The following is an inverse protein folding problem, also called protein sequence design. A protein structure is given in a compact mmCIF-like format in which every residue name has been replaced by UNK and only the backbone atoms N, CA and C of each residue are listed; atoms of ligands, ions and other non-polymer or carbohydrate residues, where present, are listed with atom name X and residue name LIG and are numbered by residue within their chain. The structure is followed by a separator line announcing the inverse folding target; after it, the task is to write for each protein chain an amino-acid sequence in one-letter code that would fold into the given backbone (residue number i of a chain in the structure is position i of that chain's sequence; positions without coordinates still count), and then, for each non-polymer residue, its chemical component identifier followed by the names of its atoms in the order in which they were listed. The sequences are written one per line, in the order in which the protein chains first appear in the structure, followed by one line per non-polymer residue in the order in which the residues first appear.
data_IF_583405738647
#
_entry.id   IF_583405738647
#
_cell.length_a   1.000
_cell.length_b   1.000
_cell.length_c   1.000
_cell.angle_alpha   90.00
_cell.angle_beta   90.00
_cell.angle_gamma   90.00
#
_symmetry.space_group_name_H-M   'P 1'
#
loop_
_entity.id
_entity.type
_entity.pdbx_description
1 polymer ?
#
# COMPACT_ATOMS: atom_id res chain seq x y z
N UNK A 1 0.97 -9.43 -18.20
CA UNK A 1 -0.05 -9.14 -19.72
C UNK A 1 0.51 -7.72 -20.58
N UNK A 2 0.97 -8.06 -21.46
CA UNK A 2 1.15 -6.57 -22.35
C UNK A 2 -0.28 -6.93 -22.77
N UNK A 3 -1.12 -5.93 -22.29
CA UNK A 3 -3.19 -6.09 -23.14
C UNK A 3 -3.28 -5.58 -24.12
N UNK A 4 -2.80 -3.90 -24.27
CA UNK A 4 -2.96 -3.32 -25.54
C UNK A 4 -1.63 -2.89 -26.42
N UNK A 5 -1.54 -3.26 -27.83
CA UNK A 5 -0.53 -3.27 -29.00
C UNK A 5 -0.64 -2.17 -29.81
N UNK A 6 -2.48 -1.80 -29.90
CA UNK A 6 -2.79 -0.52 -30.54
C UNK A 6 -3.51 0.08 -30.09
N UNK A 7 -2.99 1.70 -30.32
CA UNK A 7 -4.09 2.79 -29.13
C UNK A 7 -5.42 3.06 -30.15
N UNK A 8 -5.47 3.22 -31.27
CA UNK A 8 -6.66 3.54 -31.85
C UNK A 8 -7.74 3.17 -31.76
N UNK A 9 -7.68 1.71 -31.19
CA UNK A 9 -9.46 1.00 -30.69
C UNK A 9 -9.24 1.01 -29.43
N UNK A 10 -8.76 1.51 -28.70
CA UNK A 10 -9.11 1.84 -27.20
C UNK A 10 -9.16 3.01 -26.75
N UNK A 11 -10.68 2.92 -25.72
CA UNK A 11 -11.26 4.22 -25.48
C UNK A 11 -11.33 3.58 -23.59
N UNK A 12 -10.13 3.68 -23.00
CA UNK A 12 -10.55 3.37 -21.29
C UNK A 12 -11.01 4.34 -20.61
N UNK A 13 -12.00 3.97 -19.57
CA UNK A 13 -12.26 4.74 -18.10
C UNK A 13 -11.78 4.19 -17.03
N UNK A 14 -10.78 4.81 -16.43
CA UNK A 14 -10.48 4.39 -15.42
C UNK A 14 -10.96 4.81 -14.07
N UNK A 15 -11.78 3.88 -13.16
CA UNK A 15 -13.44 3.92 -11.95
C UNK A 15 -12.53 4.03 -10.58
N UNK A 16 -12.44 5.49 -9.93
CA UNK A 16 -11.63 4.96 -8.67
C UNK A 16 -10.33 5.64 -8.62
N UNK A 17 -10.01 6.67 -10.08
CA UNK A 17 -8.64 6.47 -10.27
C UNK A 17 -7.94 7.48 -9.37
N UNK A 18 -8.13 7.78 -8.83
CA UNK A 18 -7.63 8.51 -7.40
C UNK A 18 -6.98 9.60 -8.01
N UNK A 19 -4.67 9.44 -7.88
CA UNK A 19 -3.98 10.51 -8.41
C UNK A 19 -3.87 10.66 -9.57
N UNK A 20 -4.69 9.62 -10.31
CA UNK A 20 -4.63 9.82 -11.92
C UNK A 20 -3.52 9.48 -12.77
N UNK A 21 -2.48 8.52 -12.23
CA UNK A 21 -1.24 8.93 -12.77
C UNK A 21 -1.51 7.85 -13.81
N UNK A 22 -2.14 6.66 -13.80
CA UNK A 22 -2.42 5.53 -14.92
C UNK A 22 -3.20 6.45 -16.01
N UNK A 23 -4.12 7.03 -15.96
CA UNK A 23 -4.75 8.00 -17.30
C UNK A 23 -3.54 8.73 -17.62
N UNK A 24 -2.85 9.62 -16.96
CA UNK A 24 -1.62 10.49 -16.92
C UNK A 24 -0.63 9.04 -18.10
N UNK A 25 -0.48 8.31 -17.45
CA UNK A 25 0.27 7.63 -18.83
C UNK A 25 -0.64 7.15 -19.53
N UNK A 26 -1.27 6.41 -19.60
CA UNK A 26 -1.95 6.01 -20.73
C UNK A 26 -2.26 6.76 -22.06
N UNK A 27 -2.78 8.03 -21.55
CA UNK A 27 -3.29 9.62 -22.38
C UNK A 27 -1.56 9.89 -23.11
N UNK A 28 -0.54 9.45 -22.08
CA UNK A 28 0.86 10.06 -22.84
C UNK A 28 1.16 8.75 -23.61
N UNK A 29 1.07 7.68 -23.37
CA UNK A 29 1.11 6.59 -24.79
C UNK A 29 0.45 6.76 -25.70
N UNK A 30 -0.65 7.78 -25.86
CA UNK A 30 -1.34 7.57 -26.86
C UNK A 30 -2.62 7.30 -27.13
N UNK A 31 -2.90 6.40 -26.02
CA UNK A 31 -4.59 5.75 -25.91
C UNK A 31 -5.68 7.12 -25.42
N UNK A 32 -6.57 6.77 -25.86
CA UNK A 32 -7.63 7.67 -25.30
C UNK A 32 -8.74 6.92 -24.06
N UNK A 33 -8.71 8.47 -23.10
CA UNK A 33 -9.95 7.99 -22.19
C UNK A 33 -10.16 8.58 -21.02
N UNK A 34 -10.37 8.51 -19.87
CA UNK A 34 -10.85 9.31 -18.84
C UNK A 34 -10.53 8.48 -17.26
N UNK A 35 -10.44 9.19 -16.58
CA UNK A 35 -10.21 8.87 -15.18
C UNK A 35 -11.45 9.63 -14.68
N UNK A 36 -12.33 8.84 -13.72
CA UNK A 36 -13.11 9.06 -12.68
C UNK A 36 -13.03 8.89 -11.28
N UNK A 37 -12.93 9.90 -10.22
CA UNK A 37 -12.93 10.10 -9.17
C UNK A 37 -13.88 10.76 -8.23
N UNK A 38 -14.20 10.15 -7.19
CA UNK A 38 -15.35 10.68 -6.26
C UNK A 38 -15.11 12.25 -5.85
N UNK A 39 -13.57 12.72 -5.87
CA UNK A 39 -12.38 13.89 -5.39
C UNK A 39 -11.52 14.40 -6.41
N UNK A 40 -11.46 15.64 -6.40
CA UNK A 40 -10.66 16.11 -7.44
C UNK A 40 -8.94 16.18 -6.23
N UNK A 41 -8.02 15.64 -7.09
CA UNK A 41 -6.73 15.45 -6.77
C UNK A 41 -5.98 16.46 -6.82
N UNK A 42 -5.33 17.20 -5.92
CA UNK A 42 -4.27 18.30 -6.28
C UNK A 42 -3.55 18.29 -7.05
N UNK A 43 -2.43 16.62 -7.04
CA UNK A 43 -2.06 16.47 -8.24
C UNK A 43 -2.50 16.55 -9.32
N UNK A 44 -3.61 16.76 -10.01
CA UNK A 44 -4.68 16.53 -10.97
C UNK A 44 -3.63 18.05 -11.80
N UNK A 45 -3.82 19.02 -11.23
CA UNK A 45 -3.14 20.35 -11.40
C UNK A 45 -1.84 20.56 -12.19
N UNK A 46 -1.02 19.77 -11.96
CA UNK A 46 -0.23 19.71 -12.05
C UNK A 46 0.02 18.60 -13.62
N UNK A 47 -1.03 17.83 -13.93
CA UNK A 47 -0.63 16.99 -15.11
C UNK A 47 -1.13 18.22 -16.80
N UNK A 48 -0.79 17.68 -17.25
CA UNK A 48 -1.00 18.31 -18.77
C UNK A 48 -2.07 18.92 -18.92
N UNK A 49 -2.69 19.54 -19.91
CA UNK A 49 -3.95 20.33 -20.13
C UNK A 49 -5.16 19.07 -20.52
N UNK A 50 -4.16 17.81 -21.64
CA UNK A 50 -4.92 16.80 -22.24
C UNK A 50 -5.43 15.82 -21.34
N UNK A 51 -4.55 16.00 -19.85
CA UNK A 51 -4.48 14.90 -19.46
C UNK A 51 -5.98 15.14 -18.18
N UNK A 52 -5.59 16.73 -17.81
CA UNK A 52 -6.52 17.24 -16.97
C UNK A 52 -8.04 17.34 -17.76
N UNK A 53 -7.89 17.66 -18.91
CA UNK A 53 -9.42 17.56 -19.30
C UNK A 53 -9.65 16.01 -19.64
N UNK A 54 -9.48 14.67 -19.46
CA UNK A 54 -9.78 13.46 -18.93
C UNK A 54 -10.03 13.16 -17.52
N UNK A 55 -9.50 13.83 -16.43
CA UNK A 55 -9.80 13.48 -15.60
C UNK A 55 -11.39 14.41 -14.73
N UNK A 56 -12.28 13.28 -14.52
CA UNK A 56 -13.54 13.82 -14.08
C UNK A 56 -13.51 13.54 -12.52
N UNK A 57 -14.20 14.43 -11.75
CA UNK A 57 -14.77 14.69 -10.55
C UNK A 57 -15.88 14.46 -10.75
N UNK A 58 -16.20 13.14 -10.31
CA UNK A 58 -18.01 12.76 -10.45
C UNK A 58 -18.15 11.80 -9.16
N UNK A 59 -19.38 11.79 -8.39
CA UNK A 59 -20.25 10.69 -7.38
C UNK A 59 -20.16 9.43 -8.43
N UNK A 60 -20.13 8.77 -8.36
CA UNK A 60 -20.55 7.23 -9.37
C UNK A 60 -21.29 5.89 -8.09
N UNK A 61 -22.89 6.02 -8.43
CA UNK A 61 -23.56 5.38 -7.65
C UNK A 61 -23.45 4.32 -8.49
N UNK A 62 -22.77 3.51 -8.15
CA UNK A 62 -22.17 1.67 -9.31
C UNK A 62 -23.35 1.53 -9.19
N UNK A 63 -24.46 1.53 -8.57
CA UNK A 63 -25.88 0.21 -8.52
C UNK A 63 -26.39 0.85 -9.43
N UNK A 64 -26.35 1.53 -9.81
CA UNK A 64 -27.91 2.00 -11.21
C UNK A 64 -27.21 2.95 -12.45
N UNK A 65 -25.83 3.06 -12.22
CA UNK A 65 -24.87 3.78 -13.55
C UNK A 65 -25.22 2.79 -14.72
N UNK A 66 -25.71 2.79 -15.86
CA UNK A 66 -25.93 2.54 -17.26
C UNK A 66 -24.27 2.02 -17.28
N UNK A 67 -23.37 1.89 -16.78
CA UNK A 67 -21.99 2.47 -17.47
C UNK A 67 -21.49 3.38 -18.16
N UNK A 68 -20.90 3.25 -19.23
CA UNK A 68 -19.56 4.28 -19.77
C UNK A 68 -20.03 3.89 -21.42
N UNK A 69 -20.52 4.57 -22.05
CA UNK A 69 -20.97 4.45 -23.56
C UNK A 69 -20.04 4.50 -24.40
N UNK A 70 -19.15 5.31 -24.38
CA UNK A 70 -17.59 5.66 -25.24
C UNK A 70 -16.60 4.74 -24.73
N UNK A 71 -16.90 3.68 -23.46
CA UNK A 71 -15.97 3.05 -23.10
C UNK A 71 -15.92 1.51 -23.47
N UNK A 72 -14.46 1.28 -24.04
CA UNK A 72 -14.72 -0.66 -24.19
C UNK A 72 -13.25 -1.31 -23.46
N UNK A 73 -12.83 -0.33 -22.45
CA UNK A 73 -12.03 -0.86 -21.36
C UNK A 73 -12.66 -0.06 -20.17
N UNK A 74 -13.19 -0.99 -18.90
CA UNK A 74 -13.31 -0.72 -17.68
C UNK A 74 -11.51 -0.75 -16.62
N UNK A 75 -11.54 0.43 -15.99
CA UNK A 75 -10.20 -0.17 -15.56
C UNK A 75 -10.24 0.22 -13.74
N UNK A 76 -10.12 -0.97 -12.86
CA UNK A 76 -9.88 -0.84 -11.61
C UNK A 76 -9.17 -0.89 -10.93
N UNK A 77 -8.08 0.17 -10.92
CA UNK A 77 -6.66 0.13 -10.49
C UNK A 77 -7.09 0.41 -9.00
N UNK A 78 -6.90 -0.33 -7.94
CA UNK A 78 -6.86 0.13 -6.55
C UNK A 78 -8.14 0.98 -6.44
N UNK A 79 -9.44 0.17 -6.93
CA UNK A 79 -10.60 1.49 -6.82
C UNK A 79 -11.23 0.90 -5.78
N UNK A 80 -11.34 0.51 -4.75
CA UNK A 80 -11.36 0.55 -3.16
C UNK A 80 -12.92 -0.85 -3.34
N UNK A 81 -13.91 0.41 -2.82
CA UNK A 81 -15.31 -0.22 -3.16
C UNK A 81 -16.17 -0.11 -4.36
N UNK A 82 -15.70 0.52 -5.51
CA UNK A 82 -15.97 0.23 -7.12
C UNK A 82 -15.29 -1.37 -7.02
N UNK A 83 -14.49 -1.74 -6.95
CA UNK A 83 -13.79 -3.01 -7.47
C UNK A 83 -14.99 -4.04 -7.91
N UNK A 84 -15.87 -4.27 -6.91
CA UNK A 84 -16.77 -5.39 -7.60
C UNK A 84 -18.08 -5.62 -7.84
N UNK A 85 -17.87 -3.75 -8.25
CA UNK A 85 -19.13 -3.38 -9.25
C UNK A 85 -18.10 -3.05 -10.57
N UNK A 86 -17.33 -2.89 -10.99
CA UNK A 86 -16.52 -3.09 -12.16
C UNK A 86 -16.56 -3.71 -13.12
N UNK A 87 -17.27 -4.81 -12.99
CA UNK A 87 -17.17 -6.12 -13.41
C UNK A 87 -18.99 -6.27 -14.12
N UNK A 88 -19.79 -5.33 -13.28
CA UNK A 88 -21.06 -5.19 -13.04
C UNK A 88 -21.57 -3.67 -14.44
N UNK A 89 -20.36 -2.93 -13.86
CA UNK A 89 -20.72 -1.66 -14.79
C UNK A 89 -20.03 -2.05 -16.54
N UNK A 90 -18.77 -2.79 -16.72
CA UNK A 90 -18.61 -2.96 -17.91
C UNK A 90 -19.44 -4.03 -18.47
N UNK A 91 -20.71 -4.67 -17.72
CA UNK A 91 -21.37 -5.47 -18.76
C UNK A 91 -22.42 -4.14 -18.82
N UNK A 92 -22.60 -3.52 -18.16
CA UNK A 92 -23.53 -2.56 -18.74
C UNK A 92 -23.60 -1.20 -20.03
N UNK A 93 -22.02 -1.30 -19.89
CA UNK A 93 -21.65 -0.32 -21.12
C UNK A 93 -21.88 -1.17 -22.29
N UNK A 94 -21.09 -2.24 -22.57
CA UNK A 94 -21.45 -2.83 -23.60
C UNK A 94 -21.04 -4.10 -23.91
N UNK A 95 -21.71 -5.09 -24.89
CA UNK A 95 -21.26 -6.61 -24.82
C UNK A 95 -19.86 -6.77 -24.90
N UNK A 96 -19.11 -6.03 -25.70
CA UNK A 96 -17.80 -5.76 -26.34
C UNK A 96 -17.02 -4.75 -25.16
N UNK A 97 -17.35 -4.40 -24.14
CA UNK A 97 -16.34 -3.65 -23.45
C UNK A 97 -16.30 -4.99 -22.22
N UNK A 98 -14.34 -4.72 -22.23
CA UNK A 98 -13.44 -5.35 -21.07
C UNK A 98 -13.53 -5.30 -19.94
N UNK A 99 -12.79 -5.43 -19.19
CA UNK A 99 -12.88 -5.14 -18.04
C UNK A 99 -11.30 -5.60 -17.46
N UNK A 100 -10.65 -5.08 -16.24
CA UNK A 100 -9.43 -5.30 -15.40
C UNK A 100 -9.43 -4.09 -14.29
N UNK A 101 -9.56 -5.37 -12.88
CA UNK A 101 -9.42 -4.39 -11.98
C UNK A 101 -7.98 -5.42 -11.23
N UNK A 102 -7.89 -4.63 -10.09
CA UNK A 102 -6.88 -5.14 -9.10
C UNK A 102 -6.79 -4.36 -7.71
N UNK A 103 -7.73 -5.69 -7.19
CA UNK A 103 -8.32 -5.49 -5.63
C UNK A 103 -7.57 -5.61 -4.82
N UNK A 104 -7.48 -4.64 -4.41
CA UNK A 104 -6.63 -4.75 -2.47
C UNK A 104 -7.53 -4.34 -1.82
N UNK A 105 -8.61 -3.50 -1.32
CA UNK A 105 -9.35 -3.62 -0.55
C UNK A 105 -10.64 -4.28 -0.35
N UNK A 106 -10.95 -5.05 0.32
CA UNK A 106 -11.70 -6.24 0.62
C UNK A 106 -12.92 -5.84 0.47
N UNK A 107 -13.77 -5.32 -0.16
CA UNK A 107 -15.19 -5.01 -0.52
C UNK A 107 -16.26 -5.63 -1.49
N UNK A 108 -17.68 -6.44 -0.64
CA UNK A 108 -18.18 -6.63 -1.68
C UNK A 108 -19.26 -5.51 -1.89
N UNK A 109 -20.18 -5.65 -2.95
CA UNK A 109 -21.34 -4.67 -3.35
C UNK A 109 -21.89 -4.00 -2.63
N UNK A 110 -22.30 -3.90 -1.50
CA UNK A 110 -22.87 -3.09 -0.86
C UNK A 110 -22.05 -2.82 0.77
N UNK A 111 -20.92 -2.80 0.84
CA UNK A 111 -19.90 -2.62 1.63
C UNK A 111 -18.79 -4.07 2.50
N UNK A 112 -18.25 -3.79 3.09
CA UNK A 112 -16.63 -4.74 3.51
C UNK A 112 -17.09 -6.21 3.44
N UNK A 113 -15.92 -6.71 2.66
CA UNK A 113 -16.31 -8.18 2.31
C UNK A 113 -16.41 -9.01 3.72
N UNK A 114 -15.54 -8.62 4.43
CA UNK A 114 -15.84 -9.25 5.80
C UNK A 114 -17.33 -9.58 6.40
N UNK A 115 -18.10 -8.76 6.02
CA UNK A 115 -19.85 -8.40 6.68
C UNK A 115 -20.75 -9.63 5.84
N UNK A 116 -20.40 -10.32 5.56
CA UNK A 116 -21.16 -11.38 4.10
C UNK A 116 -21.34 -12.60 5.26
N UNK A 117 -22.40 -13.21 4.67
CA UNK A 117 -22.68 -14.46 5.11
C UNK A 117 -22.22 -15.22 4.04
N UNK A 118 -20.79 -15.59 3.38
CA UNK A 118 -20.16 -16.59 2.76
C UNK A 118 -20.82 -17.94 3.12
N UNK A 119 -22.08 -18.38 2.48
CA UNK A 119 -22.45 -19.92 3.22
C UNK A 119 -21.57 -20.60 2.07
N UNK A 120 -21.41 -21.89 2.60
CA UNK A 120 -19.81 -22.61 1.95
C UNK A 120 -20.86 -23.27 1.24
N UNK A 121 -22.22 -23.25 0.55
CA UNK A 121 -22.37 -23.59 -0.23
C UNK A 121 -22.72 -23.09 -1.78
N UNK A 122 -21.63 -22.68 -2.36
CA UNK A 122 -21.70 -21.90 -4.19
C UNK A 122 -20.18 -22.84 -4.42
N UNK A 123 -19.84 -23.58 -3.84
CA UNK A 123 -19.61 -24.73 -4.98
C UNK A 123 -20.17 -25.96 -4.74
N UNK A 124 -20.53 -26.11 -5.98
CA UNK A 124 -21.20 -27.08 -6.73
C UNK A 124 -21.05 -28.87 -6.00
N UNK A 125 -20.21 -28.80 -4.80
CA UNK A 125 -19.13 -30.55 -4.85
C UNK A 125 -20.35 -30.97 -3.18
N UNK A 126 -21.50 -31.30 -4.07
CA UNK A 126 -22.18 -32.58 -2.62
C UNK A 126 -21.21 -33.29 -2.77
N UNK A 127 -20.48 -33.32 -1.65
CA UNK A 127 -19.98 -34.84 -1.17
C UNK A 127 -19.01 -34.69 0.23
N UNK A 128 -19.65 -35.79 0.98
CA UNK A 128 -19.27 -36.04 2.61
C UNK A 128 -17.84 -36.35 2.82
N UNK A 129 -16.78 -35.64 2.35
CA UNK A 129 -15.39 -36.25 2.56
C UNK A 129 -14.45 -35.03 3.51
N UNK A 130 -14.75 -35.28 4.53
CA UNK A 130 -13.99 -34.38 5.73
C UNK A 130 -12.31 -33.71 5.03
N UNK A 131 -11.71 -34.32 3.83
CA UNK A 131 -10.74 -34.49 3.08
C UNK A 131 -10.41 -33.10 2.25
N UNK A 132 -11.27 -32.82 1.83
CA UNK A 132 -12.27 -31.37 0.99
C UNK A 132 -12.09 -29.94 1.83
N UNK A 133 -12.42 -30.40 3.44
CA UNK A 133 -12.77 -29.05 4.69
C UNK A 133 -11.24 -29.11 4.88
N UNK A 134 -10.12 -29.76 5.02
CA UNK A 134 -9.09 -29.36 5.27
C UNK A 134 -8.21 -28.08 4.02
N UNK A 135 -8.26 -28.30 2.90
CA UNK A 135 -8.04 -27.77 2.00
C UNK A 135 -8.95 -26.26 1.68
N UNK A 136 -10.00 -26.25 2.09
CA UNK A 136 -10.78 -24.74 2.12
C UNK A 136 -9.81 -24.13 2.96
N UNK A 137 -9.64 -24.51 4.36
CA UNK A 137 -9.56 -24.23 5.47
C UNK A 137 -7.91 -23.03 5.10
N UNK A 138 -7.09 -23.54 4.43
CA UNK A 138 -5.97 -22.92 4.03
C UNK A 138 -5.94 -21.60 3.00
N UNK A 139 -7.08 -21.42 2.48
CA UNK A 139 -7.28 -20.27 1.66
C UNK A 139 -7.08 -19.15 2.63
N UNK A 140 -5.69 -17.88 2.25
CA UNK A 140 -5.88 -16.93 3.15
C UNK A 140 -7.26 -16.29 2.77
N UNK A 141 -7.56 -14.87 3.29
CA UNK A 141 -8.60 -14.32 3.53
C UNK A 141 -8.80 -13.31 1.94
N UNK A 142 -7.32 -13.11 1.98
CA UNK A 142 -7.31 -12.00 0.24
C UNK A 142 -7.57 -13.38 -1.47
N UNK A 143 -7.01 -14.65 -0.21
CA UNK A 143 -7.93 -15.81 -1.88
C UNK A 143 -9.45 -15.78 -1.99
N UNK A 144 -10.01 -16.28 -0.80
CA UNK A 144 -11.18 -15.74 -0.67
C UNK A 144 -11.91 -14.86 -1.58
N UNK A 145 -11.42 -13.77 -1.15
CA UNK A 145 -11.73 -12.63 -1.98
C UNK A 145 -11.82 -12.33 -3.26
N UNK A 146 -10.27 -13.06 -3.69
CA UNK A 146 -10.45 -13.31 -5.25
C UNK A 146 -11.26 -14.03 -5.96
N UNK A 147 -11.62 -15.31 -5.24
CA UNK A 147 -12.76 -16.02 -5.92
C UNK A 147 -14.65 -15.50 -5.63
N UNK A 148 -14.42 -14.60 -4.34
CA UNK A 148 -15.68 -13.76 -4.60
C UNK A 148 -15.94 -12.92 -6.05
N UNK A 149 -14.55 -12.34 -6.11
CA UNK A 149 -14.66 -11.27 -7.84
C UNK A 149 -14.56 -12.43 -8.70
N UNK A 150 -14.55 -13.43 -8.51
CA UNK A 150 -14.68 -14.54 -9.63
C UNK A 150 -15.67 -14.84 -10.08
N UNK A 151 -16.43 -14.45 -9.13
CA UNK A 151 -18.09 -15.15 -8.88
C UNK A 151 -18.54 -14.18 -9.63
N UNK A 152 -18.48 -12.80 -9.29
CA UNK A 152 -19.14 -11.67 -9.99
C UNK A 152 -18.60 -11.88 -11.61
N UNK A 153 -17.65 -11.75 -12.12
CA UNK A 153 -17.11 -11.95 -13.19
C UNK A 153 -18.19 -12.85 -14.07
N UNK A 154 -18.15 -14.24 -13.45
CA UNK A 154 -18.97 -15.44 -14.09
C UNK A 154 -20.36 -14.82 -14.20
N UNK A 155 -21.05 -14.07 -12.77
CA UNK A 155 -22.57 -13.10 -12.88
C UNK A 155 -22.76 -12.67 -14.21
N UNK A 156 -21.71 -11.44 -14.21
CA UNK A 156 -21.30 -10.91 -15.28
C UNK A 156 -21.22 -11.58 -16.66
N UNK A 157 -21.14 -12.76 -17.11
CA UNK A 157 -20.76 -13.55 -18.27
C UNK A 157 -19.30 -13.02 -18.61
N UNK A 158 -18.18 -12.49 -17.91
CA UNK A 158 -16.94 -12.43 -18.39
C UNK A 158 -15.88 -13.83 -18.08
N UNK A 159 -15.40 -14.75 -18.65
CA UNK A 159 -14.22 -15.34 -18.26
C UNK A 159 -12.94 -14.78 -17.56
N UNK A 160 -13.20 -15.16 -16.12
CA UNK A 160 -12.29 -13.95 -15.50
C UNK A 160 -10.64 -15.08 -15.81
N UNK A 161 -9.81 -14.25 -16.25
CA UNK A 161 -8.36 -13.82 -16.40
C UNK A 161 -7.45 -13.83 -14.94
N UNK A 162 -7.17 -14.59 -14.17
CA UNK A 162 -5.73 -13.66 -13.45
C UNK A 162 -4.46 -13.99 -13.41
N UNK A 163 -4.19 -12.82 -13.47
CA UNK A 163 -2.58 -12.90 -13.31
C UNK A 163 -1.89 -11.91 -12.21
N UNK A 164 -0.50 -11.96 -11.93
CA UNK A 164 0.11 -11.61 -10.63
C UNK A 164 0.84 -10.91 -11.53
N UNK A 165 0.77 -9.17 -10.79
CA UNK A 165 1.52 -7.89 -11.38
C UNK A 165 2.93 -8.41 -10.54
N UNK A 166 4.16 -6.98 -11.58
CA UNK A 166 5.41 -6.47 -10.65
C UNK A 166 5.11 -5.75 -10.23
N UNK A 167 4.65 -5.56 -9.35
CA UNK A 167 4.33 -4.56 -8.22
C UNK A 167 4.87 -4.89 -6.97
N UNK A 168 5.36 -3.71 -6.07
CA UNK A 168 6.03 -3.54 -4.95
C UNK A 168 4.63 -3.95 -3.85
N UNK A 169 3.67 -5.00 -3.94
CA UNK A 169 2.58 -5.31 -3.41
C UNK A 169 2.28 -6.48 -2.50
N UNK A 170 1.62 -6.73 -1.57
CA UNK A 170 1.23 -8.41 -1.39
C UNK A 170 0.05 -8.72 -1.54
N UNK A 171 -0.76 -7.65 -2.17
CA UNK A 171 -1.81 -7.45 -3.18
C UNK A 171 -1.93 -7.25 -4.61
N UNK A 172 -1.11 -8.12 -5.66
CA UNK A 172 -0.54 -8.07 -6.68
C UNK A 172 -1.54 -8.71 -7.48
N UNK A 173 -2.14 -9.29 -6.96
CA UNK A 173 -3.31 -10.34 -8.86
C UNK A 173 -4.19 -9.16 -8.98
N UNK A 174 -4.50 -9.18 -10.10
CA UNK A 174 -5.42 -8.52 -11.22
C UNK A 174 -5.85 -9.73 -12.04
N UNK A 175 -7.43 -9.60 -12.36
CA UNK A 175 -8.67 -9.70 -12.75
C UNK A 175 -8.98 -9.26 -14.05
N UNK A 176 -8.89 -9.88 -14.97
CA UNK A 176 -9.34 -9.40 -16.57
C UNK A 176 -10.98 -10.59 -17.12
N UNK A 177 -11.27 -9.76 -17.56
CA UNK A 177 -12.74 -10.07 -18.63
C UNK A 177 -12.71 -9.52 -19.95
N UNK A 178 -11.79 -10.24 -20.98
CA UNK A 178 -11.83 -9.96 -22.23
C UNK A 178 -12.46 -10.85 -22.95
N UNK A 179 -12.97 -11.67 -22.37
CA UNK A 179 -14.03 -12.99 -23.24
C UNK A 179 -15.37 -12.90 -22.98
N UNK A 180 -16.51 -13.52 -23.14
CA UNK A 180 -17.09 -14.13 -22.34
C UNK A 180 -17.21 -15.55 -22.39
N UNK A 181 -18.16 -15.60 -21.50
CA UNK A 181 -18.17 -17.56 -21.43
C UNK A 181 -18.67 -17.93 -22.79
N UNK A 182 -19.61 -17.89 -23.44
CA UNK A 182 -19.91 -17.95 -24.36
C UNK A 182 -19.77 -17.11 -25.21
N UNK A 183 -18.85 -17.55 -27.08
CA UNK A 183 -19.21 -16.80 -27.87
C UNK A 183 -20.11 -16.24 -28.84
N UNK A 184 -21.31 -16.68 -28.63
CA UNK A 184 -22.43 -16.16 -29.16
C UNK A 184 -22.72 -15.02 -29.36
N UNK A 185 -22.61 -14.49 -30.34
CA UNK A 185 -22.83 -12.74 -30.92
C UNK A 185 -24.04 -12.09 -30.66
N UNK A 186 -24.57 -11.20 -29.89
CA UNK A 186 -25.39 -9.83 -29.99
C UNK A 186 -26.83 -10.51 -30.44
N UNK A 187 -27.76 -11.24 -29.71
CA UNK A 187 -29.04 -11.72 -29.47
C UNK A 187 -29.27 -10.71 -28.42
N UNK A 188 -30.20 -9.62 -28.78
CA UNK A 188 -30.90 -8.99 -28.05
C UNK A 188 -31.93 -9.80 -26.88
N UNK A 189 -31.81 -10.85 -26.69
CA UNK A 189 -32.31 -12.01 -26.02
C UNK A 189 -31.07 -12.27 -24.63
N UNK A 190 -29.71 -12.37 -25.47
CA UNK A 190 -29.04 -13.01 -24.62
C UNK A 190 -28.21 -11.78 -23.86
N UNK A 191 -28.48 -10.26 -23.95
CA UNK A 191 -28.40 -9.21 -23.45
C UNK A 191 -29.45 -9.00 -21.89
N UNK A 192 -30.69 -9.44 -22.73
CA UNK A 192 -31.85 -9.17 -21.51
C UNK A 192 -31.24 -10.29 -20.34
N UNK A 193 -30.70 -11.59 -20.99
CA UNK A 193 -30.47 -12.80 -19.63
C UNK A 193 -29.46 -12.46 -18.62
N UNK A 194 -28.29 -11.83 -19.54
CA UNK A 194 -26.91 -11.55 -18.97
C UNK A 194 -27.40 -10.23 -18.10
N UNK A 195 -28.75 -9.15 -17.99
CA UNK A 195 -28.73 -8.11 -17.30
C UNK A 195 -29.45 -8.41 -15.96
N UNK A 196 -30.39 -9.27 -16.40
CA UNK A 196 -30.88 -10.29 -15.30
C UNK A 196 -30.46 -11.59 -14.59
N UNK A 197 -29.08 -12.15 -14.89
CA UNK A 197 -28.22 -12.64 -14.45
C UNK A 197 -27.54 -11.88 -13.18
N UNK A 198 -26.83 -10.91 -14.18
CA UNK A 198 -26.50 -9.81 -13.05
C UNK A 198 -27.38 -9.18 -11.70
N UNK A 199 -28.85 -8.81 -12.16
CA UNK A 199 -29.63 -8.31 -11.40
C UNK A 199 -30.10 -9.24 -10.02
N UNK A 200 -29.88 -11.19 -10.48
CA UNK A 200 -30.32 -11.65 -9.81
C UNK A 200 -28.87 -11.83 -8.44
N UNK A 201 -27.27 -11.51 -9.29
CA UNK A 201 -25.95 -11.70 -8.54
C UNK A 201 -26.19 -10.70 -7.29
N UNK A 202 -26.45 -9.73 -7.77
CA UNK A 202 -26.81 -8.43 -7.30
C UNK A 202 -27.80 -8.31 -5.75
N UNK A 203 -28.78 -9.06 -6.08
CA UNK A 203 -29.81 -9.17 -5.27
C UNK A 203 -29.64 -10.42 -4.12
N UNK A 204 -29.03 -11.29 -4.74
CA UNK A 204 -28.08 -12.33 -3.75
C UNK A 204 -27.88 -11.68 -2.61
N UNK A 205 -26.16 -10.96 -3.25
CA UNK A 205 -25.47 -10.44 -1.99
C UNK A 205 -26.52 -9.47 -1.22
N UNK A 206 -26.91 -8.77 -1.80
CA UNK A 206 -27.93 -8.16 -0.80
C UNK A 206 -28.71 -8.54 0.06
N UNK A 207 -29.14 -9.74 0.32
CA UNK A 207 -29.58 -10.67 1.33
C UNK A 207 -29.19 -11.40 2.43
N UNK A 208 -27.59 -11.68 1.57
CA UNK A 208 -26.55 -11.66 2.25
C UNK A 208 -25.50 -10.69 3.50
N UNK A 209 -25.72 -9.42 2.98
CA UNK A 209 -25.52 -8.44 4.08
C UNK A 209 -26.05 -8.51 5.75
N UNK A 210 -25.14 -8.69 6.78
CA UNK A 210 -25.25 -8.68 8.20
C UNK A 210 -25.71 -7.55 8.36
N UNK A 211 -25.58 -6.22 7.85
CA UNK A 211 -25.60 -4.59 8.04
C UNK A 211 -27.22 -4.19 7.58
N UNK A 212 -27.60 -3.67 8.13
CA UNK A 212 -28.94 -2.38 8.13
C UNK A 212 -29.13 -1.78 6.70
N UNK A 213 -27.44 -1.37 6.45
CA UNK A 213 -27.56 -0.95 4.78
C UNK A 213 -27.50 -2.10 3.85
N UNK A 214 -28.55 -1.74 2.72
CA UNK A 214 -28.69 -2.54 1.99
C UNK A 214 -28.37 -2.21 0.21
N UNK A 215 -27.67 -0.77 0.59
CA UNK A 215 -27.81 0.25 -0.66
C UNK A 215 -26.35 0.32 -0.95
N UNK A 216 -25.51 0.74 -1.55
CA UNK A 216 -24.61 0.86 -2.29
C UNK A 216 -24.15 2.54 -1.59
N UNK A 217 -23.38 2.44 -0.83
CA UNK A 217 -22.55 3.90 -0.31
C UNK A 217 -21.43 4.16 -1.04
N UNK A 218 -21.42 5.14 -2.02
CA UNK A 218 -19.97 5.24 -1.83
C UNK A 218 -19.01 6.09 -1.27
N UNK A 219 -17.84 6.15 -0.81
CA UNK A 219 -16.98 6.82 0.21
C UNK A 219 -17.46 8.13 0.18
N UNK A 220 -17.00 8.78 1.52
CA UNK A 220 -17.60 10.24 1.44
C UNK A 220 -16.04 10.96 1.29
N UNK A 221 -16.91 12.14 0.04
CA UNK A 221 -15.82 13.05 -0.37
C UNK A 221 -14.39 13.56 0.21
N UNK A 222 -14.85 13.60 1.51
CA UNK A 222 -13.99 14.07 2.65
C UNK A 222 -13.18 13.36 3.37
N UNK A 223 -12.68 12.41 2.89
CA UNK A 223 -11.73 11.26 3.83
C UNK A 223 -10.76 11.86 4.74
N UNK A 224 -10.75 12.23 5.81
CA UNK A 224 -9.44 12.93 6.13
C UNK A 224 -8.21 12.23 6.36
N UNK A 225 -6.92 12.50 5.84
CA UNK A 225 -5.82 11.44 6.06
C UNK A 225 -5.47 11.52 7.21
N UNK A 226 -5.85 9.83 7.63
CA UNK A 226 -5.16 9.75 9.24
C UNK A 226 -4.09 9.01 9.14
N UNK A 227 -3.30 9.13 9.32
CA UNK A 227 -1.82 8.71 9.45
C UNK A 227 -1.00 9.35 10.25
N UNK A 228 -0.04 8.59 11.07
CA UNK A 228 0.78 9.07 11.46
C UNK A 228 1.64 10.38 11.48
N UNK A 229 1.89 10.94 10.16
CA UNK A 229 2.27 11.83 9.98
C UNK A 229 1.14 13.53 10.40
N UNK A 230 -0.41 13.08 10.36
CA UNK A 230 -1.49 14.27 10.42
C UNK A 230 -0.84 14.32 12.47
N UNK A 231 0.12 14.30 13.08
CA UNK A 231 -0.74 13.83 14.35
C UNK A 231 0.56 15.39 14.44
N UNK A 232 -0.08 15.75 15.81
CA UNK A 232 0.91 17.11 16.27
C UNK A 232 2.19 16.87 16.78
N UNK A 233 2.93 17.89 15.80
CA UNK A 233 4.21 18.00 16.14
C UNK A 233 4.63 18.02 17.58
N UNK A 234 4.45 18.02 18.76
CA UNK A 234 4.44 18.23 19.88
C UNK A 234 3.97 16.89 20.30
N UNK A 235 3.51 15.68 20.09
CA UNK A 235 3.27 14.56 20.54
C UNK A 235 4.80 13.80 19.74
N UNK A 236 4.52 14.23 18.28
CA UNK A 236 5.68 13.62 17.78
C UNK A 236 6.90 13.35 18.44
N UNK A 237 7.30 14.91 19.61
CA UNK A 237 8.39 14.88 19.77
C UNK A 237 8.39 14.50 20.97
N UNK A 238 7.36 14.79 21.56
CA UNK A 238 7.64 14.28 23.29
C UNK A 238 7.59 12.95 23.43
N UNK A 239 6.90 12.18 22.16
CA UNK A 239 6.95 10.29 22.21
C UNK A 239 8.36 9.91 21.82
N UNK A 240 9.00 11.08 20.68
CA UNK A 240 10.74 10.42 20.19
C UNK A 240 11.58 10.66 21.75
N UNK A 241 11.33 11.53 21.97
CA UNK A 241 12.39 12.27 23.41
C UNK A 241 12.10 11.22 24.84
N UNK A 242 10.93 10.60 24.42
CA UNK A 242 10.77 9.61 25.71
C UNK A 242 11.24 8.75 25.27
N UNK A 243 11.40 8.12 24.44
CA UNK A 243 12.00 6.87 24.02
C UNK A 243 13.28 6.59 23.32
N UNK A 244 13.70 7.97 23.17
CA UNK A 244 15.02 8.07 22.86
C UNK A 244 15.73 8.00 23.96
N UNK A 245 15.44 8.81 24.93
CA UNK A 245 16.23 8.99 26.26
C UNK A 245 15.62 7.27 27.35
N UNK A 246 14.96 6.33 26.85
CA UNK A 246 14.97 5.08 27.26
C UNK A 246 15.60 3.92 26.34
N UNK A 247 15.78 3.93 25.21
CA UNK A 247 16.91 3.28 24.87
C UNK A 247 18.17 3.84 24.95
N UNK A 248 18.37 5.18 25.10
CA UNK A 248 19.91 5.68 25.45
C UNK A 248 20.20 5.40 26.72
N UNK A 249 19.44 5.06 27.56
CA UNK A 249 19.36 4.33 28.97
C UNK A 249 19.39 2.78 29.14
N UNK A 250 19.38 2.07 27.97
CA UNK A 250 19.40 0.55 27.63
C UNK A 250 20.39 0.53 27.71
N UNK A 251 21.02 -1.32 28.20
CA UNK A 251 22.27 -1.64 28.52
C UNK A 251 22.48 -2.11 26.47
N UNK A 252 23.46 -2.03 26.42
CA UNK A 252 24.06 -2.17 24.83
C UNK A 252 23.84 -3.27 24.47
N UNK A 253 23.84 -3.92 23.31
CA UNK A 253 24.39 -5.89 23.36
C UNK A 253 25.67 -5.53 22.84
N UNK A 254 26.91 -5.84 23.64
CA UNK A 254 27.92 -5.51 23.67
C UNK A 254 28.91 -6.91 22.71
N UNK A 255 27.98 -8.21 23.20
CA UNK A 255 28.19 -9.40 21.94
C UNK A 255 28.34 -9.07 20.41
N UNK A 256 26.81 -8.64 20.49
CA UNK A 256 26.86 -8.47 19.10
C UNK A 256 27.43 -7.49 18.48
N UNK A 257 28.27 -6.47 19.00
CA UNK A 257 29.02 -5.08 18.78
C UNK A 257 30.51 -5.87 18.28
N UNK A 258 30.73 -6.32 19.39
CA UNK A 258 32.11 -7.42 19.24
C UNK A 258 32.13 -8.59 17.99
N UNK A 259 30.90 -9.15 17.81
CA UNK A 259 31.16 -10.21 16.71
C UNK A 259 30.99 -9.20 15.26
N UNK A 260 30.76 -8.47 15.16
CA UNK A 260 31.05 -7.08 14.30
C UNK A 260 32.30 -6.00 13.97
N UNK A 261 33.39 -6.84 14.73
CA UNK A 261 34.97 -6.22 14.80
C UNK A 261 34.69 -4.72 15.52
N UNK A 262 33.57 -4.36 15.62
CA UNK A 262 33.64 -3.13 16.61
C UNK A 262 34.16 -2.80 18.20
N UNK A 263 35.01 -1.59 18.04
CA UNK A 263 35.99 -1.16 19.44
C UNK A 263 35.04 -1.30 20.36
N UNK A 264 34.84 -1.54 21.61
CA UNK A 264 33.95 -1.77 22.35
C UNK A 264 34.44 -1.52 24.17
N UNK A 265 33.95 -0.40 24.64
CA UNK A 265 34.24 -0.24 25.85
C UNK A 265 33.97 -0.79 27.03
N UNK A 266 33.97 -0.68 28.16
CA UNK A 266 33.54 -1.67 29.29
C UNK A 266 32.40 -1.28 29.59
N UNK A 267 31.65 0.44 29.21
CA UNK A 267 30.56 0.76 29.48
C UNK A 267 29.11 0.12 28.13
N UNK A 268 30.12 -0.59 27.11
CA UNK A 268 29.52 -0.71 25.92
C UNK A 268 28.82 0.76 25.24
N UNK A 269 30.10 1.45 24.82
CA UNK A 269 30.19 2.34 24.27
C UNK A 269 31.04 1.94 22.86
N UNK A 270 30.67 2.48 21.75
CA UNK A 270 31.22 1.76 20.43
C UNK A 270 32.48 2.87 20.36
N UNK A 271 33.94 2.90 19.74
CA UNK A 271 34.46 3.91 19.22
C UNK A 271 34.42 4.09 17.89
N UNK A 272 33.76 5.78 17.65
CA UNK A 272 33.77 5.80 16.54
C UNK A 272 34.79 6.30 15.24
N UNK A 273 34.80 6.39 14.02
CA UNK A 273 35.67 6.51 13.49
C UNK A 273 36.92 7.74 13.48
N UNK A 274 36.37 8.77 14.32
CA UNK A 274 36.70 10.15 14.92
C UNK A 274 37.69 9.83 16.19
N UNK A 275 37.58 8.80 16.55
CA UNK A 275 37.99 8.00 18.02
C UNK A 275 37.40 8.57 19.12
N UNK A 276 36.15 9.14 19.22
CA UNK A 276 35.39 9.51 20.30
C UNK A 276 34.72 7.74 20.38
N UNK A 277 33.80 8.18 21.83
CA UNK A 277 32.92 6.84 22.43
C UNK A 277 32.00 7.40 22.33
N UNK A 278 30.93 6.41 21.30
CA UNK A 278 29.63 7.41 21.28
C UNK A 278 28.90 6.04 21.79
N UNK A 279 27.40 5.76 22.67
CA UNK A 279 26.28 5.40 23.29
C UNK A 279 25.46 5.05 22.18
N UNK A 280 25.63 3.59 21.64
CA UNK A 280 24.33 3.15 20.91
C UNK A 280 23.13 2.71 21.21
N UNK A 281 22.79 3.30 22.70
CA UNK A 281 22.06 3.23 23.36
C UNK A 281 21.93 1.21 23.22
N UNK A 282 20.66 0.76 23.83
CA UNK A 282 19.87 -0.53 23.64
C UNK A 282 19.11 -0.82 23.16
N UNK A 283 18.08 -1.93 23.50
CA UNK A 283 16.71 -2.32 22.72
C UNK A 283 15.66 -2.14 23.49
N UNK A 284 14.59 -1.90 23.25
CA UNK A 284 13.35 -2.07 23.89
C UNK A 284 12.52 -2.99 23.07
N UNK A 285 11.85 -3.40 23.99
CA UNK A 285 10.49 -4.13 23.20
C UNK A 285 9.41 -3.14 23.09
N UNK A 286 8.79 -2.88 21.83
CA UNK A 286 7.90 -2.59 21.46
C UNK A 286 6.25 -2.48 23.06
N UNK A 287 6.34 -3.44 23.23
CA UNK A 287 5.54 -3.76 24.56
C UNK A 287 6.23 -2.42 25.80
N UNK A 288 7.30 -3.01 25.85
CA UNK A 288 7.92 -1.63 26.67
C UNK A 288 7.89 -0.16 26.78
N UNK A 289 8.07 0.02 25.37
CA UNK A 289 8.04 1.30 24.71
C UNK A 289 6.46 1.87 24.47
N UNK A 290 5.49 0.86 24.95
CA UNK A 290 3.95 1.23 24.92
C UNK A 290 3.86 1.51 25.97
N UNK A 291 4.23 1.47 27.39
CA UNK A 291 4.15 1.61 28.38
C UNK A 291 4.89 2.75 28.97
N UNK A 292 5.54 2.68 28.39
CA UNK A 292 6.21 4.73 28.27
C UNK A 292 5.83 5.55 28.00
N UNK A 293 4.71 5.79 26.82
CA UNK A 293 4.08 6.39 26.42
C UNK A 293 2.44 6.85 27.04
N UNK A 294 2.41 7.60 27.31
CA UNK A 294 0.94 8.10 27.65
C UNK A 294 -0.39 8.02 27.18
N UNK A 295 -0.97 7.17 27.83
CA UNK A 295 -1.90 6.43 27.05
C UNK A 295 -2.99 7.12 26.24
N UNK A 296 -3.13 8.55 25.82
CA UNK A 296 -3.85 9.65 25.52
C UNK A 296 -2.96 9.58 24.20
N UNK A 297 -1.39 9.71 24.20
CA UNK A 297 -0.66 9.38 22.99
C UNK A 297 -1.42 8.27 22.10
N UNK A 298 -1.63 6.96 23.07
CA UNK A 298 -1.45 5.47 21.84
C UNK A 298 -2.84 5.95 21.71
N UNK A 299 -3.96 6.48 22.16
CA UNK A 299 -5.64 6.56 21.51
C UNK A 299 -5.24 7.15 20.04
N UNK A 300 -4.43 8.24 20.46
CA UNK A 300 -4.58 9.53 19.37
C UNK A 300 -3.87 9.06 18.16
N UNK A 301 -2.61 8.19 18.48
CA UNK A 301 -2.41 6.97 17.71
C UNK A 301 -3.06 6.08 16.76
N UNK A 302 -3.61 5.72 17.82
CA UNK A 302 -4.68 4.25 16.93
C UNK A 302 -6.12 5.18 16.18
N UNK A 303 -6.16 6.57 16.27
CA UNK A 303 -7.39 7.51 15.87
C UNK A 303 -6.70 7.42 14.49
N UNK A 304 -5.72 8.15 14.57
CA UNK A 304 -5.19 8.71 13.08
C UNK A 304 -4.49 7.25 12.54
N UNK A 305 -5.21 5.96 12.37
CA UNK A 305 -4.64 4.79 12.06
C UNK A 305 -3.41 4.22 11.66
N UNK A 306 -2.66 4.99 12.88
CA UNK A 306 -1.20 4.94 12.89
C UNK A 306 -0.33 4.49 13.76
N UNK A 307 0.00 3.37 14.28
CA UNK A 307 0.68 2.50 15.58
C UNK A 307 2.05 3.08 15.45
N UNK A 308 2.42 2.81 17.37
CA UNK A 308 3.05 3.52 17.84
C UNK A 308 4.64 2.75 16.83
N UNK A 309 4.38 2.20 16.26
CA UNK A 309 5.43 1.06 15.20
C UNK A 309 5.86 1.81 13.86
N UNK A 310 4.45 2.33 13.52
CA UNK A 310 4.24 3.28 12.05
C UNK A 310 5.12 4.29 12.74
N UNK A 311 4.84 5.01 13.43
CA UNK A 311 5.36 6.52 14.39
C UNK A 311 6.45 6.83 14.37
N UNK A 312 7.13 5.19 14.75
CA UNK A 312 9.01 5.30 15.14
C UNK A 312 9.52 5.06 14.00
N UNK A 313 8.78 4.24 12.70
CA UNK A 313 9.43 3.89 11.86
C UNK A 313 9.30 4.94 10.62
N UNK A 314 8.52 6.18 10.80
CA UNK A 314 8.36 7.37 10.05
C UNK A 314 9.48 8.40 10.52
N UNK A 315 9.56 8.42 11.82
CA UNK A 315 11.25 8.80 12.54
C UNK A 315 12.53 8.24 12.33
N UNK A 316 12.37 8.15 11.15
CA UNK A 316 13.27 7.21 10.58
C UNK A 316 15.07 7.15 10.62
N UNK A 317 14.89 8.62 11.04
CA UNK A 317 16.77 9.16 11.08
C UNK A 317 16.95 8.78 12.93
N UNK A 318 16.19 8.60 13.76
CA UNK A 318 16.31 7.90 15.04
C UNK A 318 16.24 6.96 15.24
N UNK A 319 15.22 6.03 14.89
CA UNK A 319 14.93 4.46 15.55
C UNK A 319 15.09 3.72 14.11
N UNK A 320 14.76 2.42 14.87
CA UNK A 320 14.82 1.07 13.67
C UNK A 320 13.57 0.25 14.82
N UNK A 321 12.76 0.33 14.29
CA UNK A 321 11.63 0.00 14.76
C UNK A 321 11.20 -1.90 13.90
N UNK A 322 12.22 -3.05 14.29
CA UNK A 322 11.72 -4.66 13.54
C UNK A 322 11.84 -5.53 14.41
N UNK A 323 10.94 -6.43 14.15
CA UNK A 323 10.73 -7.81 15.14
C UNK A 323 10.41 -7.55 16.09
N UNK A 324 9.46 -6.59 16.49
CA UNK A 324 8.90 -5.98 18.20
C UNK A 324 9.76 -5.13 18.82
N UNK A 325 11.41 -5.42 18.47
CA UNK A 325 12.36 -4.25 19.45
C UNK A 325 12.51 -2.64 18.26
N UNK A 326 12.76 -1.49 19.29
CA UNK A 326 13.35 -0.36 18.65
C UNK A 326 14.23 -0.47 19.00
N UNK A 327 15.30 0.26 18.46
CA UNK A 327 16.90 0.73 19.16
C UNK A 327 17.31 2.14 18.17
N UNK A 328 17.99 2.88 18.68
CA UNK A 328 18.64 3.93 17.42
C UNK A 328 18.88 3.32 16.18
N UNK A 329 18.75 4.69 15.56
CA UNK A 329 19.44 3.70 13.76
C UNK A 329 21.01 4.39 14.04
N UNK A 330 21.97 3.51 13.65
CA UNK A 330 22.64 3.45 12.92
C UNK A 330 23.32 2.06 12.47
N UNK A 331 24.12 1.73 11.57
CA UNK A 331 24.81 0.52 10.78
C UNK A 331 26.46 0.42 11.11
N UNK A 332 26.22 -0.46 11.92
CA UNK A 332 27.47 -1.38 12.96
C UNK A 332 28.27 -1.57 11.41
N UNK A 333 27.91 -2.02 10.73
CA UNK A 333 28.70 -3.23 9.86
C UNK A 333 28.99 -1.63 8.85
N UNK A 334 28.08 -0.29 8.59
CA UNK A 334 28.54 0.48 7.95
C UNK A 334 30.29 1.29 9.08
N UNK A 335 29.97 1.16 9.98
CA UNK A 335 30.86 1.29 11.44
C UNK A 335 32.21 0.83 11.42
N UNK A 336 32.45 -0.40 11.12
CA UNK A 336 33.21 -1.31 11.01
C UNK A 336 33.95 -1.51 9.36
N UNK A 337 33.51 -1.41 8.32
CA UNK A 337 34.17 -1.29 7.49
C UNK A 337 34.62 -0.25 7.18
N UNK A 338 34.34 1.06 7.38
CA UNK A 338 34.86 2.01 7.78
C UNK A 338 36.79 2.33 8.47
N UNK A 339 36.74 1.56 9.58
CA UNK A 339 37.59 1.68 10.31
C UNK A 339 38.70 0.44 9.96
N UNK A 340 38.76 -0.62 9.44
CA UNK A 340 39.53 -1.29 8.45
C UNK A 340 40.22 -0.55 7.31
N UNK A 341 39.55 0.22 6.80
CA UNK A 341 40.41 0.88 5.37
C UNK A 341 40.91 2.11 5.69
N UNK A 342 41.35 2.14 6.81
CA UNK A 342 41.75 3.56 7.46
C UNK A 342 43.45 3.56 7.27
N UNK A 343 44.11 1.99 7.56
CA UNK A 343 45.27 1.50 7.50
C UNK A 343 45.95 0.88 5.82
N UNK A 344 45.47 0.92 4.71
CA UNK A 344 45.81 0.68 3.29
C UNK A 344 45.17 1.74 2.21
N UNK A 345 46.15 3.46 2.60
CA UNK A 345 46.17 4.17 1.21
C UNK A 345 47.39 3.33 0.12
N UNK A 346 46.74 2.36 -0.15
CA UNK A 346 47.06 2.09 -1.77
C UNK A 346 46.02 1.30 -2.75
N UNK A 347 45.96 1.96 -4.11
CA UNK A 347 45.61 1.59 -5.20
C UNK A 347 44.34 0.60 -5.27
N UNK A 348 43.52 1.10 -6.07
CA UNK A 348 42.46 1.48 -7.16
C UNK A 348 41.44 0.55 -6.92
N UNK A 349 40.09 0.83 -7.39
CA UNK A 349 39.88 1.15 -8.64
C UNK A 349 38.50 2.03 -8.80
N UNK A 350 37.87 2.90 -9.69
CA UNK A 350 37.19 3.36 -10.52
C UNK A 350 35.52 2.79 -10.25
N UNK A 351 35.07 4.11 -9.10
CA UNK A 351 33.60 4.48 -9.17
C UNK A 351 33.39 5.76 -9.34
N UNK A 352 33.10 6.34 -10.34
CA UNK A 352 32.40 7.87 -10.38
C UNK A 352 32.02 8.11 -9.14
N UNK A 353 32.67 8.95 -8.37
CA UNK A 353 32.11 9.68 -7.25
C UNK A 353 30.78 10.18 -7.15
N UNK A 354 29.68 9.66 -7.27
CA UNK A 354 28.42 10.06 -7.24
C UNK A 354 28.38 10.43 -5.53
N UNK A 355 29.12 11.95 -5.29
CA UNK A 355 28.49 12.17 -3.71
C UNK A 355 27.23 12.08 -3.92
N UNK A 356 26.42 11.88 -2.86
CA UNK A 356 25.03 11.76 -2.73
C UNK A 356 24.62 12.88 -2.29
N UNK A 357 23.78 13.43 -2.90
CA UNK A 357 23.56 15.18 -2.82
C UNK A 357 22.18 14.83 -1.40
N UNK A 358 23.01 15.29 -0.11
CA UNK A 358 22.30 15.23 1.24
C UNK A 358 21.48 16.55 0.87
N UNK A 359 20.20 16.20 1.40
CA UNK A 359 18.85 17.28 1.47
C UNK A 359 18.60 17.34 3.09
N UNK A 360 18.97 16.80 4.25
CA UNK A 360 17.83 17.10 5.46
C UNK A 360 19.34 16.88 6.38
N UNK A 361 19.02 17.93 6.81
CA UNK A 361 19.92 17.93 8.52
C UNK A 361 19.86 16.50 8.83
N UNK A 362 21.04 16.10 9.51
CA UNK A 362 20.95 14.73 10.46
C UNK A 362 20.80 14.75 11.74
N UNK A 363 19.27 14.72 12.26
CA UNK A 363 18.99 14.00 13.58
C UNK A 363 19.76 13.90 14.74
N UNK A 364 20.74 13.11 14.81
CA UNK A 364 21.82 12.85 15.31
C UNK A 364 22.56 13.65 16.00
N UNK A 365 23.06 14.28 15.27
CA UNK A 365 24.04 15.44 15.50
C UNK A 365 23.67 16.63 16.72
N UNK A 366 21.71 16.99 16.40
CA UNK A 366 21.14 17.60 17.13
C UNK A 366 20.42 17.14 18.29
N UNK A 367 20.59 16.04 18.37
CA UNK A 367 20.07 15.25 19.71
C UNK A 367 20.65 14.17 20.61
N UNK A 368 21.75 13.70 20.18
CA UNK A 368 22.16 12.83 20.49
C UNK A 368 23.26 13.49 21.32
N UNK A 369 23.83 13.33 22.55
CA UNK A 369 24.69 13.85 23.47
C UNK A 369 25.89 13.69 22.57
N UNK A 370 26.50 12.40 22.45
CA UNK A 370 27.39 12.29 21.79
C UNK A 370 27.58 12.92 20.37
N UNK A 371 26.56 13.12 19.65
CA UNK A 371 26.18 13.32 18.11
C UNK A 371 25.96 12.35 17.45
N UNK A 372 26.58 12.90 15.68
CA UNK A 372 26.50 11.56 15.33
C UNK A 372 27.53 10.62 15.01
N UNK A 373 27.32 9.12 15.33
CA UNK A 373 28.59 8.02 15.28
C UNK A 373 29.17 8.20 13.97
N UNK A 374 28.74 8.60 12.58
CA UNK A 374 29.42 9.50 11.49
C UNK A 374 29.90 10.24 11.23
N UNK A 375 31.17 10.53 10.81
CA UNK A 375 31.83 11.50 10.02
C UNK A 375 31.27 12.09 9.41
N UNK A 376 30.74 13.62 8.66
CA UNK A 376 30.26 14.18 7.96
C UNK A 376 30.31 13.67 6.38
N UNK A 377 31.60 13.25 5.86
CA UNK A 377 31.34 12.99 4.83
C UNK A 377 31.10 11.74 4.88
N UNK A 378 30.46 10.23 5.98
CA UNK A 378 30.06 8.90 5.28
C UNK A 378 28.77 9.17 6.14
N UNK A 379 28.58 10.26 6.92
CA UNK A 379 26.82 10.14 7.05
C UNK A 379 26.21 10.43 5.75
N UNK A 380 24.79 9.62 5.88
CA UNK A 380 24.27 10.31 4.57
C UNK A 380 23.13 11.70 5.20
N UNK A 381 23.24 12.24 5.94
CA UNK A 381 22.63 13.31 6.43
C UNK A 381 23.79 14.33 6.41
N UNK A 382 23.11 15.96 6.27
CA UNK A 382 23.97 17.36 6.22
C UNK A 382 24.58 17.61 8.33
N UNK A 383 25.80 17.39 8.05
CA UNK A 383 25.89 17.81 9.20
C UNK A 383 25.75 19.59 9.28
N UNK A 384 25.33 19.93 9.95
CA UNK A 384 25.05 21.72 9.79
C UNK A 384 26.07 21.90 11.42
N UNK A 385 27.41 21.51 11.03
CA UNK A 385 28.50 22.10 11.75
C UNK A 385 28.04 23.82 12.60
N UNK A 386 28.19 24.38 13.72
CA UNK A 386 27.81 25.89 14.00
C UNK A 386 28.71 26.38 13.01
N UNK A 387 28.12 27.37 12.03
CA UNK A 387 28.97 29.25 12.09
C UNK A 387 29.16 29.44 13.23
#
# INVERSE_FOLDING_TARGET
MCIWKDPSDVFFVDIGCGNGLLVYLLISEGFRGLGVDIRHRRIWDSYPASVRESLKESTLDAEHNPGFPQANWLIGNHSDELTPWIPVLAARTSHSCKVFVIPCCPFGLFGKYGNFKHSDTQSGISSTDAWVKSEVHKQSHYRAYIEYLKGLFFACWFKPEVDTLRIPSTKRICILGRHLISDEKTDPTLYLERMSAIGRAIEDERRCIKSNSTVFVPRDHDEPVLNCTSLPSEVKLSVGDLIFKAVLDGRPDIELFKSQNLVVSADGKVKTLDGRWWNPGGYLNLNDVATLVPSHHLELMKMQHGGLQTLLRNHHQAFVATRGKVRLRWIPEKMAQCSENVDTKSRSRGTTECTKRKTKPCWMVAHHPDGCPYPPEVCDFIHLTDV
#
